data_IF_263306413890
#
_entry.id   IF_263306413890
#
_cell.length_a   1.000
_cell.length_b   1.000
_cell.length_c   1.000
_cell.angle_alpha   90.00
_cell.angle_beta   90.00
_cell.angle_gamma   90.00
#
_symmetry.space_group_name_H-M   'P 1'
#
loop_
_entity.id
_entity.type
_entity.pdbx_description
1 polymer ?
#
# COMPACT_ATOMS: atom_id res chain seq x y z
N UNK A 1 -0.70 -12.12 2.64
CA UNK A 1 0.39 -12.10 2.41
C UNK A 1 1.14 -11.03 1.63
N UNK A 2 0.83 -10.92 1.02
CA UNK A 2 1.24 -9.50 0.04
C UNK A 2 0.82 -8.10 0.72
N UNK A 3 -0.06 -8.11 1.21
CA UNK A 3 -0.57 -6.59 1.49
C UNK A 3 0.16 -6.56 3.04
N UNK A 4 0.68 -7.97 3.88
CA UNK A 4 0.76 -7.70 5.17
C UNK A 4 2.71 -7.43 5.31
N UNK A 5 3.04 -7.72 4.20
CA UNK A 5 4.74 -7.83 3.33
C UNK A 5 4.93 -6.41 2.97
N UNK A 6 3.68 -5.74 2.46
CA UNK A 6 4.04 -4.00 2.36
C UNK A 6 3.95 -3.63 3.31
N UNK A 7 3.13 -3.87 4.49
CA UNK A 7 3.05 -2.79 5.70
C UNK A 7 4.49 -3.38 6.51
N UNK A 8 5.27 -4.00 6.21
CA UNK A 8 6.64 -4.08 6.68
C UNK A 8 7.64 -3.15 5.94
N UNK A 9 7.29 -2.95 4.58
CA UNK A 9 7.58 -2.09 4.03
C UNK A 9 7.92 -0.49 4.06
N UNK A 10 6.65 0.01 4.75
CA UNK A 10 6.00 1.16 4.83
C UNK A 10 6.50 1.56 6.43
N UNK A 11 6.53 0.39 7.30
CA UNK A 11 7.49 0.32 8.63
C UNK A 11 8.77 0.46 8.68
N UNK A 12 9.44 0.22 7.39
CA UNK A 12 11.11 0.67 7.18
C UNK A 12 11.08 2.08 6.48
N UNK A 13 10.28 2.48 5.38
CA UNK A 13 10.26 4.02 4.81
C UNK A 13 9.81 4.75 6.01
N UNK A 14 8.81 4.56 7.44
CA UNK A 14 8.91 5.48 8.14
C UNK A 14 10.27 6.18 9.12
N UNK A 15 11.15 5.21 9.29
CA UNK A 15 12.32 5.17 10.07
C UNK A 15 13.61 6.12 9.10
N UNK A 16 13.56 5.37 7.98
CA UNK A 16 14.36 5.63 7.03
C UNK A 16 14.26 7.48 6.50
N UNK A 17 12.77 7.62 6.16
CA UNK A 17 11.84 9.36 5.67
C UNK A 17 12.54 9.77 6.83
N UNK A 18 12.30 9.66 8.65
CA UNK A 18 12.61 10.54 9.41
C UNK A 18 13.92 10.97 9.59
N UNK A 19 14.86 9.96 9.54
CA UNK A 19 16.44 10.19 9.55
C UNK A 19 16.48 10.99 8.55
N UNK A 20 16.47 11.14 7.43
CA UNK A 20 16.38 12.30 5.92
C UNK A 20 15.82 13.53 6.26
N UNK A 21 14.46 13.43 7.15
CA UNK A 21 14.01 14.93 6.98
C UNK A 21 14.93 15.26 8.67
N UNK A 22 15.40 14.50 9.57
CA UNK A 22 16.13 15.59 10.41
C UNK A 22 17.27 15.87 10.13
N UNK A 23 18.21 15.06 8.98
CA UNK A 23 19.36 15.80 8.56
C UNK A 23 19.33 17.28 7.56
N UNK A 24 17.83 17.45 7.37
CA UNK A 24 17.12 19.07 6.99
C UNK A 24 16.61 18.79 5.48
N UNK A 25 16.53 17.28 4.77
CA UNK A 25 15.96 17.15 3.47
C UNK A 25 14.79 17.76 3.18
N UNK A 26 14.04 18.67 2.41
CA UNK A 26 13.13 19.20 2.14
C UNK A 26 12.03 17.84 1.72
N UNK A 27 10.92 17.77 2.41
CA UNK A 27 10.02 16.78 2.29
C UNK A 27 9.51 16.95 1.31
N UNK A 28 9.24 18.38 0.41
CA UNK A 28 8.67 18.25 -0.75
C UNK A 28 9.80 17.60 -2.23
N UNK A 29 10.81 17.95 -1.90
CA UNK A 29 11.86 17.18 -2.94
C UNK A 29 11.75 15.56 -2.65
N UNK A 30 11.97 15.07 -2.17
CA UNK A 30 11.37 13.90 -1.34
C UNK A 30 10.69 12.96 -2.10
N UNK A 31 9.03 13.65 -1.81
CA UNK A 31 7.91 13.26 -2.57
C UNK A 31 8.27 12.75 -4.02
N UNK A 32 8.72 14.51 -4.82
CA UNK A 32 9.14 13.78 -6.18
C UNK A 32 10.31 13.33 -6.28
N UNK A 33 11.54 13.74 -5.72
CA UNK A 33 12.56 11.88 -6.14
C UNK A 33 11.47 10.71 -5.78
N UNK A 34 11.00 10.04 -4.78
CA UNK A 34 10.52 8.74 -4.43
C UNK A 34 9.35 8.89 -6.17
N UNK A 35 8.48 9.20 -6.29
CA UNK A 35 7.75 9.09 -7.63
C UNK A 35 8.17 9.00 -8.63
N UNK A 36 9.37 10.02 -8.95
CA UNK A 36 10.04 10.18 -10.06
C UNK A 36 10.73 8.53 -10.48
N UNK A 37 11.53 7.84 -9.47
CA UNK A 37 12.31 6.59 -8.98
C UNK A 37 11.52 5.47 -9.37
N UNK A 38 9.81 5.57 -8.77
CA UNK A 38 8.75 4.67 -8.50
C UNK A 38 8.48 4.55 -10.22
N UNK A 39 8.36 6.16 -11.08
CA UNK A 39 7.63 6.09 -12.37
C UNK A 39 9.04 4.90 -13.30
N UNK A 40 10.59 5.58 -13.07
CA UNK A 40 11.75 4.88 -13.71
C UNK A 40 11.35 3.84 -13.35
N UNK A 41 11.60 2.99 -12.32
CA UNK A 41 11.96 1.68 -12.11
C UNK A 41 9.81 0.67 -12.85
N UNK A 42 8.82 1.29 -12.42
CA UNK A 42 7.91 0.63 -13.05
C UNK A 42 7.50 1.19 -14.86
N UNK A 43 7.94 2.07 -15.35
CA UNK A 43 7.64 2.40 -16.68
C UNK A 43 8.80 0.69 -18.01
N UNK A 44 9.39 0.86 -17.15
CA UNK A 44 9.82 -0.14 -18.31
C UNK A 44 8.90 -1.96 -18.23
N UNK A 45 8.68 -2.11 -17.01
CA UNK A 45 7.76 -3.80 -16.51
C UNK A 45 6.40 -3.01 -17.19
N UNK A 46 5.91 -1.81 -17.23
CA UNK A 46 4.13 -1.30 -17.63
C UNK A 46 4.62 -1.40 -19.07
N UNK A 47 5.61 -1.00 -19.87
CA UNK A 47 5.48 -0.99 -21.49
C UNK A 47 5.72 -2.24 -21.82
N UNK A 48 6.66 -3.40 -21.77
CA UNK A 48 7.05 -4.56 -21.58
C UNK A 48 5.83 -5.61 -21.56
N UNK A 49 5.12 -5.48 -20.28
CA UNK A 49 4.18 -6.85 -19.91
C UNK A 49 2.46 -6.11 -20.53
N UNK A 50 2.72 -4.69 -20.23
CA UNK A 50 1.08 -4.29 -20.97
C UNK A 50 0.86 -3.54 -21.89
N UNK A 51 1.30 -3.59 -22.63
CA UNK A 51 1.51 -2.94 -24.14
C UNK A 51 0.25 -3.25 -25.17
N UNK A 52 -0.08 -4.93 -24.91
CA UNK A 52 -1.06 -5.37 -25.95
C UNK A 52 -2.31 -5.26 -25.13
N UNK A 53 -2.27 -5.20 -23.49
CA UNK A 53 -3.62 -5.22 -22.93
C UNK A 53 -4.22 -4.04 -22.14
N UNK A 54 -3.62 -2.98 -22.97
CA UNK A 54 -3.75 -1.30 -22.13
C UNK A 54 -5.12 -1.01 -23.07
N UNK A 55 -6.43 -0.10 -22.51
CA UNK A 55 -7.28 0.05 -22.64
C UNK A 55 -6.93 1.67 -22.99
N UNK A 56 -7.71 2.05 -24.42
CA UNK A 56 -7.57 3.40 -24.26
C UNK A 56 -7.89 4.45 -23.49
N UNK A 57 -6.87 5.53 -23.36
CA UNK A 57 -7.50 6.57 -22.65
C UNK A 57 -7.93 7.55 -22.61
N UNK A 58 -9.50 7.63 -22.64
CA UNK A 58 -9.87 8.44 -22.71
C UNK A 58 -9.76 10.15 -21.90
N UNK A 59 -9.92 11.15 -22.18
CA UNK A 59 -10.20 12.27 -21.34
C UNK A 59 -10.69 11.93 -19.72
N UNK A 60 -11.95 11.69 -19.70
CA UNK A 60 -12.20 11.16 -18.40
C UNK A 60 -11.28 10.46 -17.90
N UNK A 61 -10.91 9.08 -18.11
CA UNK A 61 -10.17 8.07 -17.43
C UNK A 61 -9.03 9.22 -17.11
N UNK A 62 -8.11 9.90 -17.84
CA UNK A 62 -7.16 10.54 -17.87
C UNK A 62 -7.16 11.73 -16.77
N UNK A 63 -8.18 12.76 -16.45
CA UNK A 63 -8.84 13.13 -15.48
C UNK A 63 -8.87 12.63 -14.25
N UNK A 64 -9.20 11.10 -13.83
CA UNK A 64 -9.67 10.18 -12.87
C UNK A 64 -8.04 10.24 -12.12
N UNK A 65 -7.08 9.68 -13.09
CA UNK A 65 -5.54 9.36 -12.98
C UNK A 65 -5.09 10.42 -12.26
N UNK A 66 -5.32 11.74 -13.16
CA UNK A 66 -4.96 12.85 -13.02
C UNK A 66 -5.08 13.28 -11.48
N UNK A 67 -6.58 13.21 -10.89
CA UNK A 67 -6.74 13.35 -9.34
C UNK A 67 -6.12 12.17 -8.49
N UNK A 68 -5.73 11.04 -9.15
CA UNK A 68 -5.40 9.94 -8.17
C UNK A 68 -3.98 10.33 -8.22
N UNK A 69 -3.08 11.11 -8.91
CA UNK A 69 -2.07 11.44 -8.81
C UNK A 69 -1.69 12.68 -7.59
N UNK A 70 -2.85 13.47 -7.47
CA UNK A 70 -3.59 14.18 -6.51
C UNK A 70 -3.61 14.30 -5.35
N UNK A 71 -4.73 13.24 -4.93
CA UNK A 71 -4.82 12.62 -3.75
C UNK A 71 -3.73 12.01 -3.41
N UNK A 72 -2.83 10.77 -3.86
CA UNK A 72 -1.80 10.41 -3.21
C UNK A 72 -0.58 11.26 -2.98
N UNK A 73 0.26 10.87 -3.92
CA UNK A 73 1.71 12.03 -4.35
C UNK A 73 2.05 13.19 -4.04
N UNK A 74 0.26 13.84 -3.91
CA UNK A 74 0.52 15.40 -3.59
C UNK A 74 0.14 15.68 -2.14
N UNK A 75 -1.29 15.37 -2.22
CA UNK A 75 -2.08 15.81 -0.97
C UNK A 75 -1.75 15.05 0.04
N UNK A 76 -2.03 13.45 0.02
CA UNK A 76 -1.77 12.70 1.12
C UNK A 76 -0.51 12.97 1.59
N UNK A 77 0.59 12.86 0.91
CA UNK A 77 2.12 12.64 1.57
C UNK A 77 2.60 13.98 2.20
N UNK A 78 2.19 15.24 1.18
CA UNK A 78 2.65 16.94 1.69
C UNK A 78 2.12 16.91 2.88
N UNK A 79 0.98 16.85 2.97
CA UNK A 79 0.11 16.90 4.25
C UNK A 79 0.50 16.03 5.49
N UNK A 80 0.71 14.94 4.96
CA UNK A 80 1.24 13.86 6.44
C UNK A 80 2.30 14.56 6.60
N UNK A 81 3.65 14.41 5.83
CA UNK A 81 4.76 15.12 6.40
C UNK A 81 4.82 16.42 7.19
N UNK A 82 3.73 17.44 6.84
CA UNK A 82 3.15 18.54 7.48
C UNK A 82 3.08 18.50 8.49
N UNK A 83 1.64 17.44 8.82
CA UNK A 83 1.33 16.99 9.90
C UNK A 83 1.94 16.43 11.19
N UNK A 84 3.02 15.82 10.46
CA UNK A 84 4.43 14.92 11.35
C UNK A 84 5.21 16.10 11.73
N UNK A 85 5.37 17.07 10.97
CA UNK A 85 6.37 18.16 11.55
C UNK A 85 5.59 19.34 12.83
N UNK A 86 4.02 19.33 12.89
CA UNK A 86 3.34 19.98 13.91
C UNK A 86 2.97 18.86 14.70
N UNK A 87 2.87 17.31 14.86
CA UNK A 87 2.22 16.81 15.64
C UNK A 87 3.62 15.46 15.89
N UNK A 88 3.25 14.44 16.58
CA UNK A 88 3.90 13.48 16.67
C UNK A 88 4.12 12.21 15.68
N UNK A 89 5.21 11.56 15.21
CA UNK A 89 5.14 10.49 14.78
C UNK A 89 3.75 9.66 14.82
N UNK A 90 3.48 9.27 16.23
CA UNK A 90 2.55 8.57 16.98
C UNK A 90 1.25 8.71 16.90
N UNK A 91 1.43 9.87 16.95
CA UNK A 91 0.04 10.61 16.35
C UNK A 91 -0.46 10.19 15.15
N UNK A 92 0.82 10.50 13.81
CA UNK A 92 0.14 10.53 12.73
C UNK A 92 0.24 9.06 12.50
N UNK A 93 0.61 8.09 12.82
CA UNK A 93 0.17 6.39 13.06
C UNK A 93 -1.12 6.44 13.41
N UNK A 94 -1.52 6.97 14.55
CA UNK A 94 -3.02 7.23 15.00
C UNK A 94 -4.27 7.33 13.89
N UNK A 95 -3.48 8.56 13.46
CA UNK A 95 -4.72 8.50 12.25
C UNK A 95 -4.59 7.71 11.02
N UNK A 96 -3.48 7.00 11.07
CA UNK A 96 -3.49 5.87 9.84
C UNK A 96 -4.28 4.73 10.12
N UNK A 97 -4.80 4.81 11.24
CA UNK A 97 -5.64 4.25 11.83
C UNK A 97 -7.30 4.51 11.03
N UNK A 98 -7.43 5.30 11.22
CA UNK A 98 -8.93 6.18 10.46
C UNK A 98 -9.31 5.51 9.65
N UNK A 99 -7.77 5.25 8.61
CA UNK A 99 -7.81 4.80 7.23
C UNK A 99 -8.93 4.08 6.66
N UNK A 100 -9.28 2.97 7.45
CA UNK A 100 -9.91 1.67 7.42
C UNK A 100 -11.57 1.83 7.47
N UNK A 101 -11.87 3.04 8.52
CA UNK A 101 -12.86 3.69 8.53
C UNK A 101 -13.68 5.02 7.85
N UNK A 102 -12.52 6.07 7.26
CA UNK A 102 -12.87 6.68 6.28
C UNK A 102 -13.11 6.08 5.03
N UNK A 103 -12.43 5.07 4.69
CA UNK A 103 -12.69 4.41 3.40
C UNK A 103 -13.77 3.86 3.21
N UNK A 104 -14.16 3.00 4.39
CA UNK A 104 -15.47 2.51 4.68
C UNK A 104 -16.65 3.35 4.20
N UNK A 105 -16.24 4.81 4.74
CA UNK A 105 -17.57 5.39 4.61
C UNK A 105 -17.46 6.27 3.40
N UNK A 106 -16.40 6.39 2.43
CA UNK A 106 -16.52 6.66 1.35
C UNK A 106 -16.76 5.84 0.35
N UNK A 107 -16.72 4.41 0.55
CA UNK A 107 -17.29 3.46 -0.32
C UNK A 107 -19.02 3.27 0.18
N UNK A 108 -19.19 3.68 0.99
CA UNK A 108 -20.97 3.93 1.04
C UNK A 108 -21.40 4.91 0.55
N UNK A 109 -20.95 5.47 0.66
CA UNK A 109 -21.30 7.36 -0.11
C UNK A 109 -21.12 7.03 -1.75
N UNK A 110 -20.20 6.56 -2.46
CA UNK A 110 -19.92 6.34 -3.49
C UNK A 110 -20.58 5.02 -3.87
N UNK A 111 -21.63 4.40 -3.60
CA UNK A 111 -22.24 2.99 -3.80
C UNK A 111 -21.18 1.82 -4.32
N UNK A 112 -19.69 1.76 -3.63
CA UNK A 112 -19.23 0.39 -4.04
C UNK A 112 -18.91 -0.52 -3.19
N UNK A 113 -19.21 -0.38 -1.88
CA UNK A 113 -20.26 -1.40 -1.24
C UNK A 113 -21.64 -1.27 -0.25
N UNK A 114 -22.44 -2.10 -0.72
CA UNK A 114 -23.97 -2.39 -0.64
C UNK A 114 -23.88 -3.28 0.90
N UNK A 115 -24.04 -2.28 1.83
CA UNK A 115 -24.43 -2.83 3.25
C UNK A 115 -25.70 -2.95 3.79
N UNK A 116 -25.89 -4.23 3.59
CA UNK A 116 -27.05 -5.00 3.98
C UNK A 116 -26.78 -5.06 5.89
N UNK A 117 -27.13 -3.57 6.46
CA UNK A 117 -27.17 -4.20 8.17
C UNK A 117 -27.40 -5.32 8.85
N UNK A 118 -28.72 -5.71 8.05
CA UNK A 118 -29.20 -7.03 8.63
C UNK A 118 -28.32 -8.24 8.55
N UNK A 119 -27.32 -8.44 7.57
CA UNK A 119 -26.75 -9.49 6.79
C UNK A 119 -25.18 -9.41 7.73
N UNK A 120 -25.10 -10.74 8.91
CA UNK A 120 -24.16 -10.91 9.54
C UNK A 120 -22.93 -10.73 8.88
N UNK A 121 -22.56 -10.72 7.80
CA UNK A 121 -21.18 -10.05 7.36
C UNK A 121 -21.03 -8.75 7.25
N UNK A 122 -22.04 -7.99 7.19
CA UNK A 122 -22.14 -6.33 7.04
C UNK A 122 -21.77 -6.13 8.33
N UNK A 123 -22.61 -6.69 9.35
CA UNK A 123 -21.92 -6.29 11.13
C UNK A 123 -20.53 -6.88 11.18
N UNK A 124 -19.92 -7.82 10.58
CA UNK A 124 -18.86 -8.12 11.19
C UNK A 124 -17.42 -7.37 10.65
N UNK A 125 -18.15 -7.00 9.21
CA UNK A 125 -16.94 -5.76 8.86
C UNK A 125 -16.99 -4.50 9.51
N UNK A 126 -18.59 -4.17 10.09
CA UNK A 126 -18.87 -2.79 11.24
C UNK A 126 -18.04 -2.77 12.16
N UNK A 127 -18.14 -3.97 13.51
CA UNK A 127 -17.68 -4.39 14.41
C UNK A 127 -16.00 -4.57 14.01
N UNK A 128 -15.85 -5.37 13.13
CA UNK A 128 -13.97 -5.50 12.66
C UNK A 128 -13.66 -4.07 12.44
N UNK A 129 -14.08 -3.35 11.45
CA UNK A 129 -13.19 -1.67 11.50
C UNK A 129 -13.66 -1.21 12.81
N UNK A 130 -14.73 -0.98 13.62
CA UNK A 130 -14.39 -0.27 15.20
C UNK A 130 -13.72 -1.11 15.91
N UNK A 131 -13.34 -2.36 16.15
CA UNK A 131 -12.29 -2.97 16.43
C UNK A 131 -10.72 -2.76 16.35
N UNK A 132 -10.57 -2.49 15.27
CA UNK A 132 -9.20 -2.19 14.20
C UNK A 132 -9.21 -0.30 14.89
N UNK A 133 -9.80 0.37 14.79
CA UNK A 133 -10.17 1.99 15.16
C UNK A 133 -9.81 1.86 16.65
N UNK A 134 -10.49 1.27 17.30
CA UNK A 134 -10.48 1.36 18.95
C UNK A 134 -9.19 0.83 19.65
N UNK A 135 -8.89 -0.70 19.01
CA UNK A 135 -7.56 -0.94 19.05
C UNK A 135 -6.39 -0.23 18.77
N UNK A 136 -6.11 0.41 17.65
CA UNK A 136 -5.08 1.64 17.26
C UNK A 136 -5.37 2.95 18.36
N UNK A 137 -6.35 3.02 19.01
CA UNK A 137 -6.54 4.32 19.52
C UNK A 137 -5.74 3.73 21.26
N UNK A 138 -6.21 2.61 21.43
CA UNK A 138 -5.90 2.14 22.88
C UNK A 138 -4.27 1.68 22.73
N UNK A 139 -3.34 1.34 21.72
CA UNK A 139 -2.12 1.47 21.38
C UNK A 139 -1.63 2.67 21.89
N UNK A 140 -2.07 3.94 21.10
CA UNK A 140 -1.46 5.27 21.43
C UNK A 140 -2.23 6.24 22.33
N UNK A 141 -2.95 5.99 22.84
CA UNK A 141 -3.81 6.91 23.85
C UNK A 141 -3.11 5.80 25.43
N UNK A 142 -3.28 4.34 25.44
CA UNK A 142 -3.27 4.40 26.72
C UNK A 142 -1.71 3.76 27.14
N UNK A 143 -1.31 4.56 27.82
CA UNK A 143 0.56 3.66 28.35
C UNK A 143 -0.27 3.06 29.62
N UNK A 144 -0.34 1.75 29.85
CA UNK A 144 -0.46 0.94 30.82
C UNK A 144 0.93 0.41 31.39
N UNK A 145 0.85 -0.30 31.99
CA UNK A 145 2.06 -1.05 33.11
C UNK A 145 3.12 -1.48 32.45
N UNK A 146 4.60 -1.42 32.28
CA UNK A 146 5.50 -2.15 31.16
C UNK A 146 5.87 -3.56 30.97
N UNK A 147 5.52 -4.36 30.32
CA UNK A 147 5.56 -5.62 29.73
C UNK A 147 7.05 -6.06 29.73
N UNK A 148 7.36 -6.98 30.83
CA UNK A 148 8.52 -7.07 30.77
C UNK A 148 8.87 -8.12 29.52
N UNK A 149 9.68 -7.66 28.14
CA UNK A 149 10.28 -8.51 27.13
C UNK A 149 11.83 -8.86 27.42
N UNK A 150 11.68 -10.31 27.05
CA UNK A 150 12.79 -11.18 27.05
C UNK A 150 14.45 -10.33 26.76
N UNK A 151 13.78 -9.09 25.66
CA UNK A 151 15.43 -8.96 25.24
C UNK A 151 15.27 -7.35 25.66
N UNK A 152 14.36 -7.24 26.52
CA UNK A 152 14.86 -5.61 27.42
C UNK A 152 15.44 -5.56 28.71
N UNK A 153 17.11 -6.09 28.22
CA UNK A 153 17.47 -6.01 29.68
C UNK A 153 17.42 -4.76 30.19
N UNK A 154 17.49 -4.84 32.00
CA UNK A 154 16.78 -3.45 32.70
C UNK A 154 17.95 -2.44 32.35
N UNK A 155 17.24 -1.39 31.56
CA UNK A 155 17.62 0.30 31.36
C UNK A 155 17.05 0.83 32.10
N UNK A 156 16.91 1.59 32.65
CA UNK A 156 16.19 2.76 33.60
C UNK A 156 15.72 3.25 32.46
N UNK A 157 14.46 3.25 32.15
CA UNK A 157 13.94 4.15 31.27
C UNK A 157 14.48 5.53 31.11
N UNK A 158 15.24 5.88 30.01
CA UNK A 158 15.39 7.06 29.61
C UNK A 158 14.32 7.41 29.33
N UNK A 159 13.51 8.50 29.55
CA UNK A 159 12.28 9.27 29.14
C UNK A 159 12.58 9.61 27.93
N UNK A 160 12.07 8.76 26.95
CA UNK A 160 11.93 8.87 25.67
C UNK A 160 10.82 10.40 25.65
N UNK A 161 11.53 12.00 25.69
CA UNK A 161 11.15 12.46 25.77
C UNK A 161 9.79 12.99 24.45
N UNK A 162 8.39 12.61 24.57
CA UNK A 162 7.77 13.27 24.24
C UNK A 162 8.46 14.46 24.26
N UNK A 163 9.05 14.90 22.84
CA UNK A 163 9.20 16.63 22.88
C UNK A 163 7.92 17.22 22.61
N UNK A 164 7.13 17.47 23.58
CA UNK A 164 5.99 18.51 23.56
C UNK A 164 7.09 19.63 23.66
N UNK A 165 7.75 20.42 22.55
CA UNK A 165 7.65 21.21 22.24
C UNK A 165 6.51 21.92 21.85
N UNK A 166 5.48 22.41 23.13
CA UNK A 166 4.60 23.56 23.17
C UNK A 166 4.95 24.84 22.23
N UNK A 167 5.15 24.22 20.81
CA UNK A 167 4.11 25.31 19.73
C UNK A 167 2.92 25.73 20.02
N UNK A 168 2.73 26.74 19.63
CA UNK A 168 1.02 27.38 20.37
C UNK A 168 -0.29 26.31 19.88
N UNK A 169 -1.32 25.98 20.79
CA UNK A 169 -2.04 25.46 20.41
C UNK A 169 -2.97 25.21 19.17
N UNK A 170 -2.83 26.23 18.66
CA UNK A 170 -3.38 26.56 17.28
C UNK A 170 -1.95 25.86 16.21
N UNK A 171 -0.97 25.35 16.69
CA UNK A 171 -0.11 25.06 15.57
C UNK A 171 0.30 23.33 15.63
N UNK A 172 -0.44 22.40 17.00
CA UNK A 172 -0.70 21.45 17.11
C UNK A 172 -2.15 21.25 16.41
N UNK A 173 -3.13 22.09 16.37
CA UNK A 173 -4.20 22.31 15.48
C UNK A 173 -4.10 21.39 14.74
N UNK A 174 -3.10 22.85 13.84
CA UNK A 174 -2.37 22.46 12.37
C UNK A 174 -1.95 21.27 11.66
N UNK A 175 -1.37 20.91 12.54
CA UNK A 175 -0.99 19.32 12.56
C UNK A 175 -1.92 18.53 12.45
N UNK A 176 -2.99 17.93 13.34
CA UNK A 176 -4.42 17.65 13.59
C UNK A 176 -5.17 17.54 12.14
N UNK A 177 -5.47 18.58 11.57
CA UNK A 177 -6.20 19.05 10.43
C UNK A 177 -5.25 18.37 8.74
N UNK A 178 -3.93 19.01 9.31
CA UNK A 178 -3.58 18.01 7.91
C UNK A 178 -3.45 17.22 7.72
N UNK A 179 -3.55 15.70 8.90
CA UNK A 179 -3.17 14.75 9.32
C UNK A 179 -4.78 13.98 8.98
N UNK A 180 -5.42 14.69 9.00
CA UNK A 180 -7.18 14.70 8.94
C UNK A 180 -7.21 14.03 7.44
N UNK A 181 -6.95 15.63 6.81
CA UNK A 181 -6.46 15.81 4.85
C UNK A 181 -5.90 14.66 4.46
N UNK A 182 -4.80 14.39 4.81
CA UNK A 182 -3.56 13.23 4.16
C UNK A 182 -4.16 12.06 4.51
N UNK A 183 -5.38 11.70 5.70
CA UNK A 183 -5.97 10.53 5.69
C UNK A 183 -6.99 9.87 5.14
N UNK A 184 -7.28 11.48 4.79
CA UNK A 184 -8.93 11.78 3.65
C UNK A 184 -8.75 11.55 2.60
N UNK A 185 -7.52 12.35 1.89
CA UNK A 185 -6.80 12.05 0.64
C UNK A 185 -6.48 10.98 0.44
N UNK A 186 -5.40 9.77 1.08
CA UNK A 186 -5.65 8.23 0.90
C UNK A 186 -6.64 7.84 1.12
N UNK A 187 -8.15 7.71 1.53
CA UNK A 187 -9.05 6.84 1.78
C UNK A 187 -9.80 6.85 0.65
N UNK A 188 -9.90 8.42 -0.46
CA UNK A 188 -10.21 8.93 -1.36
C UNK A 188 -9.14 8.10 -2.34
N UNK A 189 -7.96 8.24 -2.83
CA UNK A 189 -6.94 7.49 -3.47
C UNK A 189 -7.33 6.31 -3.73
N UNK A 190 -8.02 5.26 -2.51
CA UNK A 190 -8.47 3.93 -2.96
C UNK A 190 -9.79 4.04 -3.14
N UNK A 191 -10.60 4.65 -3.11
CA UNK A 191 -12.10 4.45 -3.35
C UNK A 191 -12.07 5.01 -5.01
N UNK A 192 -11.10 5.71 -5.42
CA UNK A 192 -11.40 6.17 -6.50
C UNK A 192 -10.63 5.23 -7.67
N UNK A 193 -9.44 4.74 -7.08
CA UNK A 193 -8.45 3.78 -7.79
C UNK A 193 -9.32 2.41 -8.20
N UNK A 194 -9.95 1.97 -7.31
CA UNK A 194 -10.76 1.06 -7.47
C UNK A 194 -11.86 1.50 -8.40
N UNK A 195 -12.41 2.13 -8.62
CA UNK A 195 -13.38 2.72 -9.86
C UNK A 195 -12.57 2.51 -10.86
N UNK A 196 -11.29 3.51 -11.44
CA UNK A 196 -11.01 3.17 -12.00
C UNK A 196 -10.15 2.28 -13.24
N UNK A 197 -9.83 1.00 -11.89
CA UNK A 197 -8.98 0.01 -12.41
C UNK A 197 -10.44 -1.18 -12.59
N UNK A 198 -11.65 -0.61 -12.52
CA UNK A 198 -12.82 -1.08 -13.46
C UNK A 198 -12.87 -1.33 -14.81
N UNK A 199 -12.19 0.52 -14.81
CA UNK A 199 -12.70 0.36 -16.28
C UNK A 199 -11.17 0.61 -17.13
N UNK A 200 -10.16 0.56 -16.44
CA UNK A 200 -9.17 0.38 -16.82
C UNK A 200 -8.05 -0.56 -16.42
N UNK A 201 -8.10 -1.91 -16.71
CA UNK A 201 -7.62 -3.13 -16.23
C UNK A 201 -6.28 -3.57 -16.42
N UNK A 202 -5.60 -2.48 -16.39
CA UNK A 202 -3.94 -2.32 -16.43
C UNK A 202 -3.22 -1.83 -15.58
N UNK A 203 -3.19 -2.50 -14.71
CA UNK A 203 -2.47 -2.15 -13.29
C UNK A 203 -1.31 -1.51 -13.13
N UNK A 204 -0.59 -1.98 -13.27
CA UNK A 204 1.06 -1.82 -13.82
C UNK A 204 1.23 -0.43 -14.47
N UNK A 205 1.02 -0.07 -15.65
CA UNK A 205 0.32 1.17 -16.35
C UNK A 205 -0.40 2.01 -15.06
N UNK A 206 -1.83 1.87 -14.62
CA UNK A 206 -1.99 2.71 -13.82
C UNK A 206 -1.08 3.48 -13.16
N UNK A 207 -0.87 2.40 -12.22
CA UNK A 207 0.64 2.80 -10.84
C UNK A 207 1.60 3.57 -11.51
N UNK A 208 2.56 3.27 -12.91
CA UNK A 208 3.06 4.03 -13.25
C UNK A 208 2.84 5.47 -13.15
N UNK A 209 1.22 5.34 -14.04
CA UNK A 209 0.96 6.51 -14.56
C UNK A 209 0.20 7.61 -13.36
N UNK A 210 -0.16 7.10 -12.44
CA UNK A 210 -0.85 7.63 -10.91
C UNK A 210 1.00 8.18 -10.64
N UNK A 211 2.08 7.46 -10.64
CA UNK A 211 3.23 8.17 -10.24
C UNK A 211 3.96 8.92 -10.99
N UNK A 212 3.66 8.88 -12.39
CA UNK A 212 4.34 9.90 -13.42
C UNK A 212 3.48 11.14 -13.35
N UNK A 213 2.14 11.23 -12.68
CA UNK A 213 1.26 12.57 -13.04
C UNK A 213 1.28 13.41 -11.10
N UNK A 214 2.06 12.31 -10.58
CA UNK A 214 1.99 12.48 -9.35
C UNK A 214 3.40 13.04 -9.39
N UNK A 215 4.48 12.72 -9.82
CA UNK A 215 5.88 13.43 -9.80
C UNK A 215 5.34 14.51 -10.42
N UNK A 216 4.89 14.99 -11.46
CA UNK A 216 4.97 15.84 -12.60
C UNK A 216 4.14 17.48 -11.52
N UNK A 217 3.13 17.14 -10.60
CA UNK A 217 2.33 17.76 -9.96
C UNK A 217 2.89 18.02 -8.27
N UNK A 218 4.05 16.82 -7.96
CA UNK A 218 4.62 17.70 -6.91
C UNK A 218 5.83 18.22 -7.69
N UNK A 219 6.52 18.31 -8.61
CA UNK A 219 7.44 19.19 -8.52
C UNK A 219 7.01 20.53 -9.80
N UNK A 220 5.82 20.70 -9.75
CA UNK A 220 4.95 21.98 -10.12
C UNK A 220 4.93 22.57 -8.60
N UNK A 221 4.85 22.53 -7.66
CA UNK A 221 4.36 22.76 -6.21
C UNK A 221 5.86 22.85 -5.36
N UNK A 222 6.77 21.83 -5.71
CA UNK A 222 8.21 21.72 -4.92
C UNK A 222 8.96 23.57 -5.74
N UNK A 223 8.95 23.42 -6.99
CA UNK A 223 9.48 24.47 -7.60
C UNK A 223 8.75 26.06 -7.20
N UNK A 224 7.36 25.53 -6.85
CA UNK A 224 6.91 26.89 -6.71
C UNK A 224 7.12 27.69 -5.14
N UNK A 225 6.96 26.15 -4.28
CA UNK A 225 7.67 26.64 -2.76
C UNK A 225 9.04 26.54 -2.63
N UNK A 226 9.57 25.77 -3.58
CA UNK A 226 11.18 25.40 -2.96
C UNK A 226 12.17 26.56 -4.19
N UNK A 227 12.24 27.96 -4.06
CA UNK A 227 13.10 28.55 -5.18
C UNK A 227 14.34 27.73 -5.09
N UNK A 228 15.14 27.65 -4.04
CA UNK A 228 16.27 27.32 -4.32
C UNK A 228 16.74 26.31 -4.98
N UNK A 229 17.76 26.01 -6.02
CA UNK A 229 18.26 25.64 -6.64
C UNK A 229 18.99 24.06 -5.94
N UNK A 230 19.66 24.75 -4.51
CA UNK A 230 20.21 23.71 -3.82
C UNK A 230 19.74 22.72 -2.69
N UNK A 231 18.35 23.21 -2.80
CA UNK A 231 17.21 22.08 -1.67
C UNK A 231 16.54 20.90 -3.02
N UNK A 232 17.07 21.17 -4.07
CA UNK A 232 16.50 20.16 -4.99
C UNK A 232 18.32 18.90 -5.32
N UNK A 233 19.39 19.80 -4.76
CA UNK A 233 20.54 18.86 -4.74
C UNK A 233 20.52 17.37 -3.66
N UNK A 234 20.21 16.21 -4.36
CA UNK A 234 20.23 15.28 -3.31
C UNK A 234 21.90 14.64 -4.16
N UNK A 235 22.39 14.83 -2.49
CA UNK A 235 24.12 13.88 -2.74
C UNK A 235 23.57 12.16 -2.59
N UNK A 236 24.79 11.63 -2.68
CA UNK A 236 25.44 10.09 -2.67
C UNK A 236 25.44 10.54 -1.01
N UNK A 237 24.16 9.98 -0.37
CA UNK A 237 24.12 10.13 0.95
C UNK A 237 22.88 9.49 1.47
N UNK A 238 22.60 9.04 2.75
CA UNK A 238 21.30 9.01 3.25
C UNK A 238 20.10 9.48 2.46
N UNK A 239 19.94 10.23 2.28
CA UNK A 239 18.71 11.19 1.53
C UNK A 239 18.67 10.36 0.23
N UNK A 240 19.25 9.95 -1.11
CA UNK A 240 19.25 9.41 -2.20
C UNK A 240 18.65 7.87 -2.14
N UNK A 241 19.48 7.00 -0.79
CA UNK A 241 18.72 5.98 0.00
C UNK A 241 17.53 6.00 0.16
N UNK A 242 16.96 6.70 0.77
CA UNK A 242 15.52 7.29 1.45
C UNK A 242 15.04 7.70 -0.41
N UNK A 243 15.30 8.12 -0.88
CA UNK A 243 14.21 8.45 -2.13
C UNK A 243 14.30 6.99 -3.08
N UNK A 244 15.11 6.71 -3.15
CA UNK A 244 15.59 5.05 -4.38
C UNK A 244 14.37 4.34 -3.05
N UNK A 245 14.53 4.35 -1.90
CA UNK A 245 13.88 2.74 -0.90
C UNK A 245 12.20 3.30 -1.02
N UNK A 246 12.31 4.52 -1.07
CA UNK A 246 10.52 4.53 -0.84
C UNK A 246 10.14 5.13 -2.32
N UNK A 247 10.62 5.11 -3.03
CA UNK A 247 10.14 5.28 -4.69
C UNK A 247 9.85 3.77 -5.08
N UNK A 248 10.90 2.42 -5.20
CA UNK A 248 10.78 1.51 -5.59
C UNK A 248 9.50 0.57 -4.43
N UNK A 249 9.79 0.67 -2.90
CA UNK A 249 8.98 -0.26 -2.09
C UNK A 249 7.35 0.61 -1.82
N UNK A 250 7.72 1.89 -1.55
CA UNK A 250 6.55 2.41 -0.82
C UNK A 250 5.77 2.65 -2.19
N UNK A 251 5.96 3.53 -3.40
CA UNK A 251 5.37 3.80 -4.42
C UNK A 251 5.23 2.75 -5.43
N UNK A 252 6.38 2.54 -5.94
CA UNK A 252 6.34 1.42 -6.89
C UNK A 252 5.77 0.10 -6.49
N UNK A 253 6.12 -0.88 -5.92
CA UNK A 253 5.51 -2.15 -5.81
C UNK A 253 4.19 -1.96 -4.51
N UNK A 254 4.19 -0.92 -3.48
CA UNK A 254 2.82 -0.75 -3.06
C UNK A 254 2.04 -0.18 -3.59
N UNK A 255 1.97 0.46 -4.76
CA UNK A 255 0.81 1.02 -5.43
C UNK A 255 0.08 -0.21 -6.57
N UNK A 256 1.52 -0.64 -7.26
CA UNK A 256 0.85 -2.11 -7.68
C UNK A 256 0.16 -2.91 -6.82
N UNK A 257 0.57 -3.52 -5.91
CA UNK A 257 0.49 -4.55 -4.89
C UNK A 257 -1.25 -4.16 -4.44
N UNK A 258 -1.49 -2.85 -3.88
CA UNK A 258 -2.34 -2.25 -3.27
C UNK A 258 -3.44 -2.43 -4.75
N UNK A 259 -2.68 -1.70 -6.02
CA UNK A 259 -4.08 -2.01 -6.91
C UNK A 259 -4.42 -3.35 -7.21
N UNK A 260 -3.71 -4.04 -7.10
CA UNK A 260 -4.28 -5.39 -7.25
C UNK A 260 -4.91 -5.98 -6.71
N UNK A 261 -4.91 -5.61 -5.04
CA UNK A 261 -6.07 -6.00 -3.75
C UNK A 261 -6.94 -5.63 -4.29
N UNK A 262 -7.22 -4.06 -4.71
CA UNK A 262 -8.56 -3.59 -4.60
C UNK A 262 -9.54 -3.94 -5.54
N UNK A 263 -8.53 -4.61 -6.85
CA UNK A 263 -9.11 -4.97 -7.78
C UNK A 263 -10.02 -6.28 -7.87
N UNK A 264 -9.30 -6.90 -6.93
CA UNK A 264 -9.33 -8.50 -6.74
C UNK A 264 -10.55 -8.44 -5.35
N UNK A 265 -10.61 -7.73 -4.17
CA UNK A 265 -10.90 -7.47 -2.73
C UNK A 265 -11.77 -6.54 -2.21
N UNK A 266 -12.27 -5.26 -3.33
CA UNK A 266 -12.28 -3.97 -3.11
C UNK A 266 -11.11 -3.05 -1.86
N UNK A 267 -11.82 -1.54 -2.10
CA UNK A 267 -11.25 -0.66 -1.36
C UNK A 267 -10.30 -1.02 0.00
N UNK A 268 -12.21 -1.15 0.54
CA UNK A 268 -12.08 -1.63 2.36
C UNK A 268 -10.94 -2.50 2.64
N UNK A 269 -11.12 -3.40 1.22
CA UNK A 269 -10.32 -4.83 1.92
C UNK A 269 -8.59 -4.38 2.05
N UNK A 270 -8.44 -3.52 0.97
CA UNK A 270 -7.03 -2.89 1.17
C UNK A 270 -6.18 -2.25 2.42
N UNK A 271 -7.43 -1.05 2.50
CA UNK A 271 -7.50 -0.66 4.31
C UNK A 271 -7.47 -0.63 5.29
N UNK A 272 -7.97 -2.21 5.39
CA UNK A 272 -8.13 -3.01 6.53
C UNK A 272 -6.59 -2.71 7.03
N UNK A 273 -5.86 -3.41 6.45
CA UNK A 273 -4.41 -3.92 7.01
C UNK A 273 -3.38 -3.10 7.48
N UNK A 274 -4.16 -1.55 7.07
CA UNK A 274 -3.43 -0.21 7.54
C UNK A 274 -2.82 -0.49 9.17
N UNK A 275 -3.52 -0.71 9.99
CA UNK A 275 -3.26 -0.94 11.54
C UNK A 275 -1.94 -2.05 11.58
N UNK A 276 -1.76 -3.09 10.64
CA UNK A 276 -0.65 -3.79 11.02
C UNK A 276 0.72 -2.77 11.23
N UNK A 277 1.02 -1.93 10.03
CA UNK A 277 1.65 -0.76 9.87
C UNK A 277 2.39 -0.46 11.26
N UNK A 278 1.21 -0.19 12.37
CA UNK A 278 1.65 0.66 13.26
C UNK A 278 2.10 -0.52 14.23
N UNK A 279 1.95 -1.80 14.06
CA UNK A 279 2.11 -2.81 15.33
C UNK A 279 4.05 -3.10 14.97
N UNK A 280 3.94 -3.22 13.72
CA UNK A 280 5.44 -3.77 12.81
C UNK A 280 6.18 -2.52 13.74
N UNK A 281 5.81 -0.93 13.14
CA UNK A 281 6.60 0.04 13.51
C UNK A 281 6.90 0.00 15.30
N UNK A 282 5.72 -0.40 15.87
CA UNK A 282 6.23 -0.77 17.72
C UNK A 282 7.16 -1.64 17.94
N UNK A 283 7.24 -2.73 17.53
CA UNK A 283 7.61 -3.83 17.37
C UNK A 283 9.30 -3.70 17.17
N UNK A 284 9.75 -2.45 15.73
CA UNK A 284 10.87 -2.18 15.71
C UNK A 284 11.45 -1.28 16.29
N UNK A 285 11.08 -0.25 16.79
CA UNK A 285 11.03 0.61 18.14
C UNK A 285 11.26 0.07 19.38
N UNK A 286 10.65 -1.23 19.29
CA UNK A 286 11.27 -1.52 20.82
C UNK A 286 12.32 -2.47 21.28
N UNK A 287 12.95 -3.44 19.59
CA UNK A 287 13.75 -3.92 19.59
C UNK A 287 15.19 -2.95 19.55
N UNK A 288 15.20 -1.91 18.37
CA UNK A 288 16.11 -0.48 18.02
C UNK A 288 16.56 0.00 18.94
N UNK A 289 15.25 0.84 19.66
CA UNK A 289 15.49 1.51 20.38
C UNK A 289 15.37 1.14 22.19
N UNK A 290 15.37 -0.30 22.67
CA UNK A 290 15.48 -0.67 23.74
C UNK A 290 14.04 -0.60 24.53
N UNK A 291 12.93 0.19 23.24
CA UNK A 291 11.97 0.62 24.17
C UNK A 291 10.71 -0.10 25.50
N UNK A 292 10.53 -0.16 26.21
CA UNK A 292 9.65 -0.81 26.98
C UNK A 292 8.28 -0.68 26.01
N UNK A 293 7.66 -1.86 25.67
CA UNK A 293 6.10 -2.27 25.34
C UNK A 293 4.98 -2.20 26.56
N UNK A 294 4.25 -0.99 26.09
CA UNK A 294 3.39 -0.92 27.51
C UNK A 294 1.97 -1.49 27.09
N UNK A 295 1.90 -2.53 28.07
CA UNK A 295 0.14 -3.13 28.35
C UNK A 295 -0.79 -2.54 27.38
N UNK A 296 -0.88 -1.00 27.37
CA UNK A 296 -1.89 -0.49 26.20
C UNK A 296 -1.38 -1.04 24.68
N UNK A 297 -0.51 -1.21 24.47
CA UNK A 297 0.09 -1.57 22.92
C UNK A 297 -0.12 -2.96 23.07
N UNK A 298 0.58 -3.97 23.54
CA UNK A 298 -0.35 -5.26 23.35
C UNK A 298 -1.50 -5.38 23.61
N UNK A 299 -2.76 -4.99 24.50
CA UNK A 299 -4.24 -5.19 24.46
C UNK A 299 -4.18 -4.77 23.06
N UNK A 300 -3.87 -3.14 22.63
CA UNK A 300 -4.37 -2.37 21.19
C UNK A 300 -4.01 -3.38 19.78
N UNK A 301 -2.83 -3.82 20.28
CA UNK A 301 -2.34 -4.64 19.02
C UNK A 301 -3.28 -6.29 19.21
N UNK A 302 -3.88 -6.99 20.08
CA UNK A 302 -4.72 -7.88 19.94
C UNK A 302 -5.86 -7.61 19.15
N UNK A 303 -6.53 -6.60 19.72
CA UNK A 303 -7.81 -5.59 19.09
C UNK A 303 -7.76 -5.35 17.60
N UNK A 304 -6.71 -5.22 17.36
CA UNK A 304 -6.22 -4.83 15.97
C UNK A 304 -6.49 -6.03 14.80
N UNK A 305 -5.65 -6.83 15.61
CA UNK A 305 -5.80 -8.47 14.30
C UNK A 305 -7.13 -9.12 15.16
N UNK A 306 -8.30 -9.25 16.19
CA UNK A 306 -9.21 -9.92 16.45
C UNK A 306 -10.36 -8.86 14.86
N UNK A 307 -9.92 -7.83 14.87
CA UNK A 307 -10.76 -6.46 14.14
C UNK A 307 -10.60 -7.41 12.69
N UNK A 308 -8.76 -7.02 12.40
CA UNK A 308 -8.89 -7.56 11.30
C UNK A 308 -9.09 -9.13 10.53
N UNK A 309 -9.39 -9.77 11.40
CA UNK A 309 -9.92 -11.05 11.50
C UNK A 309 -11.56 -11.13 10.97
N UNK A 310 -12.15 -10.07 11.98
CA UNK A 310 -13.25 -9.52 11.21
C UNK A 310 -13.79 -8.98 10.12
N UNK A 311 -13.06 -8.37 9.71
CA UNK A 311 -12.66 -7.70 8.04
C UNK A 311 -13.06 -8.95 7.13
N UNK A 312 -11.84 -9.57 7.40
CA UNK A 312 -11.30 -10.75 6.29
C UNK A 312 -12.40 -11.97 6.13
N UNK A 313 -13.16 -12.39 7.88
CA UNK A 313 -14.49 -12.96 7.62
C UNK A 313 -15.32 -13.05 6.71
N UNK A 314 -15.92 -11.61 7.09
CA UNK A 314 -16.70 -10.99 6.65
C UNK A 314 -16.59 -10.97 4.93
N UNK A 315 -15.33 -10.56 4.43
CA UNK A 315 -15.08 -10.43 3.12
C UNK A 315 -14.97 -11.68 2.33
N UNK A 316 -14.35 -12.99 2.76
CA UNK A 316 -14.11 -14.15 2.20
C UNK A 316 -15.45 -14.48 2.15
N UNK A 317 -16.46 -14.88 3.13
CA UNK A 317 -17.62 -14.85 2.96
C UNK A 317 -18.46 -14.67 1.95
N UNK A 318 -18.44 -12.97 1.77
CA UNK A 318 -18.88 -12.22 0.15
C UNK A 318 -18.36 -13.40 -0.85
N UNK A 319 -16.97 -13.21 -1.21
CA UNK A 319 -16.72 -13.87 -2.36
C UNK A 319 -17.04 -15.01 -2.51
N UNK A 320 -17.58 -15.91 -1.45
CA UNK A 320 -17.87 -17.55 -1.69
C UNK A 320 -19.58 -17.76 -2.18
N UNK A 321 -20.26 -16.50 -1.87
CA UNK A 321 -21.82 -16.40 -2.75
C UNK A 321 -22.11 -15.45 -3.89
N UNK A 322 -20.29 -15.07 -4.28
CA UNK A 322 -20.41 -14.50 -5.57
C UNK A 322 -20.20 -15.86 -6.61
N UNK A 323 -19.68 -16.55 -5.86
CA UNK A 323 -19.04 -18.13 -6.74
C UNK A 323 -20.37 -19.25 -6.78
N UNK A 324 -21.17 -18.81 -7.46
CA UNK A 324 -21.70 -19.95 -8.12
C UNK A 324 -21.33 -19.77 -9.76
N UNK A 325 -20.80 -19.03 -10.24
CA UNK A 325 -20.89 -17.99 -11.98
C UNK A 325 -19.31 -17.75 -12.19
N UNK A 326 -18.40 -17.58 -11.42
CA UNK A 326 -17.25 -16.95 -11.68
C UNK A 326 -15.99 -18.09 -11.60
N UNK A 327 -15.89 -19.24 -11.84
CA UNK A 327 -15.20 -20.23 -11.81
C UNK A 327 -14.54 -20.26 -13.20
N UNK A 328 -15.03 -19.75 -14.23
CA UNK A 328 -14.47 -19.64 -15.52
C UNK A 328 -13.79 -18.26 -16.02
N UNK A 329 -13.22 -17.49 -14.85
CA UNK A 329 -12.16 -16.68 -15.42
C UNK A 329 -10.97 -16.60 -14.38
N UNK A 330 -9.86 -17.51 -14.59
CA UNK A 330 -8.80 -17.63 -14.66
C UNK A 330 -8.16 -18.12 -16.25
N UNK A 331 -7.53 -17.60 -16.93
CA UNK A 331 -7.15 -18.12 -17.84
C UNK A 331 -5.54 -18.56 -17.49
N UNK A 332 -6.33 -20.16 -16.83
CA UNK A 332 -4.55 -20.90 -16.88
C UNK A 332 -5.10 -20.94 -18.57
N UNK A 333 -3.37 -20.21 -19.24
CA UNK A 333 -3.32 -21.24 -20.61
C UNK A 333 -3.83 -22.16 -20.56
N UNK A 334 -4.73 -22.95 -21.27
CA UNK A 334 -5.19 -23.54 -21.81
C UNK A 334 -3.93 -23.77 -23.19
N UNK A 335 -3.04 -24.64 -22.68
CA UNK A 335 -2.37 -25.12 -23.63
C UNK A 335 -2.61 -26.04 -24.74
N UNK A 336 -3.07 -24.97 -26.27
CA UNK A 336 -3.77 -25.80 -26.83
C UNK A 336 -3.37 -27.73 -26.93
N UNK A 337 -4.29 -28.23 -26.47
CA UNK A 337 -3.63 -29.50 -26.74
C UNK A 337 -2.80 -30.10 -28.42
N UNK A 338 -1.64 -29.69 -28.27
CA UNK A 338 -1.82 -29.59 -29.94
C UNK A 338 -0.01 -30.80 -29.90
N UNK A 339 -0.24 -31.99 -28.79
CA UNK A 339 0.11 -33.14 -28.74
C UNK A 339 -0.81 -34.25 -28.46
N UNK A 340 -1.59 -34.21 -29.53
CA UNK A 340 -2.10 -35.71 -29.80
C UNK A 340 -2.58 -35.95 -31.32
N UNK A 341 -2.17 -35.28 -32.43
CA UNK A 341 -2.89 -35.37 -33.97
C UNK A 341 -1.95 -35.20 -34.77
N UNK A 342 0.04 -34.83 -34.38
CA UNK A 342 0.71 -34.16 -35.41
C UNK A 342 2.29 -35.18 -34.76
N UNK A 343 2.03 -36.11 -33.97
CA UNK A 343 3.16 -37.21 -33.18
C UNK A 343 3.13 -38.56 -34.18
N UNK A 344 1.84 -38.94 -34.32
CA UNK A 344 1.78 -40.07 -35.31
C UNK A 344 1.77 -40.24 -37.06
N UNK A 345 1.78 -39.33 -37.25
CA UNK A 345 2.49 -39.08 -38.77
C UNK A 345 3.36 -38.67 -38.90
N UNK A 346 4.71 -38.36 -37.70
CA UNK A 346 5.78 -38.03 -38.50
C UNK A 346 6.42 -39.06 -37.31
N UNK A 347 6.28 -39.69 -36.71
CA UNK A 347 6.49 -41.18 -36.15
C UNK A 347 6.74 -42.44 -36.60
N UNK A 348 5.45 -42.34 -37.44
CA UNK A 348 5.23 -43.27 -38.25
C UNK A 348 5.97 -43.44 -39.51
N UNK A 349 6.41 -42.16 -40.06
CA UNK A 349 7.22 -42.69 -41.74
C UNK A 349 8.73 -42.90 -41.13
N UNK A 350 9.63 -42.42 -39.82
CA UNK A 350 10.83 -42.76 -39.22
C UNK A 350 10.74 -43.72 -39.02
N UNK A 351 9.96 -44.88 -38.70
CA UNK A 351 10.16 -46.37 -38.14
C UNK A 351 9.99 -47.15 -39.53
N UNK A 352 9.14 -46.57 -39.99
CA UNK A 352 9.03 -47.71 -41.34
C UNK A 352 10.13 -47.91 -42.24
N UNK A 353 10.57 -46.66 -42.82
CA UNK A 353 12.20 -46.50 -43.70
C UNK A 353 13.34 -46.60 -42.70
N UNK A 354 13.44 -46.68 -41.36
CA UNK A 354 14.65 -47.71 -40.57
C UNK A 354 14.58 -49.42 -40.35
N UNK A 355 13.26 -50.05 -40.47
CA UNK A 355 13.00 -50.88 -40.50
C UNK A 355 13.02 -51.88 -41.82
N UNK A 356 12.87 -50.88 -43.06
CA UNK A 356 13.32 -51.32 -44.63
C UNK A 356 14.67 -51.20 -44.68
N UNK A 357 15.62 -50.58 -44.34
CA UNK A 357 17.03 -50.73 -43.85
C UNK A 357 17.66 -51.74 -43.52
N UNK A 358 17.39 -52.00 -42.30
CA UNK A 358 17.67 -52.97 -41.67
C UNK A 358 17.44 -54.51 -42.16
N UNK A 359 16.05 -54.50 -42.73
CA UNK A 359 15.49 -56.12 -43.75
C UNK A 359 16.61 -56.19 -44.82
N UNK A 360 17.16 -55.22 -45.54
CA UNK A 360 18.06 -55.56 -46.57
C UNK A 360 19.93 -55.97 -46.79
N UNK A 361 19.83 -55.95 -45.55
CA UNK A 361 20.98 -55.94 -44.91
C UNK A 361 21.04 -57.38 -44.43
N UNK A 362 20.02 -58.56 -44.40
CA UNK A 362 20.13 -59.80 -43.73
C UNK A 362 19.63 -60.65 -44.58
N UNK A 363 20.17 -60.57 -45.96
CA UNK A 363 20.11 -61.45 -46.99
C UNK A 363 21.35 -61.17 -48.13
#
# INVERSE_FOLDING_TARGET
>A
MAMTSLQFGYAGMNIITKVSLNHGMSHFVLVVYRHAVATAVLAPFAFFLERKVRPKLTFFIFCQIFALGLLGPVIDQNFYYLGLKYTSPTFGCAMSNLLPAMTFILALIFRMEKVKIREIRSQAKILGTILCVGGAMLMTLYKGGIVPMPWSSHHHSSKADAASSHDSDADWIKGCLCLIVATLAWASLFVLQASVLNKYSAQLSLATLICFLGTLQSAAITLAVERRPSAWAIGWDMNLLTAVYSGVVASGIAYYVQGLCMRLKGPVFATAFSPLMMIIVAIMDSIILSQSIFAGSVAGGVLIVVGLYGVLWGKVKDSKISTPAQESMLPTKAIPDVTNKQNESMMGIDIAVFNSKIKSEEK
#
